data_IF_328608954337
#
_entry.id   IF_328608954337
#
_cell.length_a   1.000
_cell.length_b   1.000
_cell.length_c   1.000
_cell.angle_alpha   90.00
_cell.angle_beta   90.00
_cell.angle_gamma   90.00
#
_symmetry.space_group_name_H-M   'P 1'
#
loop_
_entity.id
_entity.type
_entity.pdbx_description
1 polymer ?
#
# COMPACT_ATOMS: atom_id res chain seq x y z
N UNK A 1 -6.05 10.53 22.13
CA UNK A 1 -5.25 10.85 21.55
C UNK A 1 -4.48 10.13 20.40
N UNK A 2 -4.83 10.20 19.00
CA UNK A 2 -3.65 8.87 18.45
C UNK A 2 -2.17 9.33 18.35
N UNK A 3 -2.02 8.19 18.61
CA UNK A 3 -0.31 7.84 18.86
C UNK A 3 0.23 8.55 17.69
N UNK A 4 1.43 9.40 17.70
CA UNK A 4 1.62 9.46 16.67
C UNK A 4 2.71 8.76 16.16
N UNK A 5 1.90 7.64 15.26
CA UNK A 5 1.91 6.79 14.10
C UNK A 5 3.15 8.13 12.98
N UNK A 6 4.26 7.56 12.59
CA UNK A 6 5.59 8.33 11.94
C UNK A 6 4.60 9.25 11.19
N UNK A 7 4.97 10.44 10.71
CA UNK A 7 5.23 11.67 9.88
C UNK A 7 4.99 10.73 8.12
N UNK A 8 3.93 11.25 7.62
CA UNK A 8 4.15 10.74 6.05
C UNK A 8 5.32 11.25 5.52
N UNK A 9 5.86 10.43 4.20
CA UNK A 9 7.15 10.75 3.91
C UNK A 9 7.08 11.54 2.81
N UNK A 10 7.13 12.79 2.45
CA UNK A 10 7.01 13.53 1.09
C UNK A 10 7.35 12.64 -0.24
N UNK A 11 6.94 12.37 -0.86
CA UNK A 11 7.18 11.75 -2.39
C UNK A 11 6.70 12.66 -3.52
N UNK A 12 8.03 13.12 -4.31
CA UNK A 12 8.16 14.23 -5.10
C UNK A 12 7.16 13.78 -6.20
N UNK A 13 6.74 14.62 -6.99
CA UNK A 13 6.08 14.54 -8.39
C UNK A 13 7.11 13.95 -9.60
N UNK A 14 6.82 13.13 -9.89
CA UNK A 14 7.48 12.37 -11.30
C UNK A 14 6.69 11.72 -12.42
N UNK A 15 7.34 11.63 -13.75
CA UNK A 15 6.84 10.52 -14.53
C UNK A 15 7.67 9.31 -14.64
N UNK A 16 6.88 8.45 -14.51
CA UNK A 16 6.81 6.74 -14.27
C UNK A 16 6.54 6.08 -15.74
N UNK A 17 7.18 4.82 -16.12
CA UNK A 17 6.74 4.20 -16.71
C UNK A 17 6.33 2.67 -16.19
N UNK A 18 5.33 2.49 -15.93
CA UNK A 18 4.81 0.78 -15.44
C UNK A 18 4.92 -0.23 -16.60
N UNK A 19 5.44 -1.33 -16.31
CA UNK A 19 5.32 -2.52 -17.16
C UNK A 19 4.44 -4.03 -16.53
N UNK A 20 3.29 -4.00 -17.53
CA UNK A 20 2.69 -5.41 -17.42
C UNK A 20 3.39 -6.59 -17.96
N UNK A 21 3.80 -7.10 -17.10
CA UNK A 21 5.39 -8.53 -17.95
C UNK A 21 4.31 -9.46 -18.26
N UNK A 22 2.65 -10.16 -17.82
CA UNK A 22 1.70 -11.06 -18.65
C UNK A 22 1.02 -10.34 -19.80
N UNK A 23 1.14 -9.26 -20.14
CA UNK A 23 0.64 -8.49 -21.33
C UNK A 23 1.38 -8.15 -22.26
N UNK A 24 2.63 -7.59 -21.81
CA UNK A 24 4.34 -7.29 -22.09
C UNK A 24 3.57 -5.67 -22.37
N UNK A 25 2.89 -4.85 -22.50
CA UNK A 25 3.08 -3.82 -22.35
C UNK A 25 3.41 -2.78 -21.12
N UNK A 26 3.72 -1.41 -21.66
CA UNK A 26 4.49 -0.69 -21.32
C UNK A 26 3.63 0.68 -21.26
N UNK A 27 3.24 1.46 -20.05
CA UNK A 27 2.66 3.03 -20.09
C UNK A 27 3.19 3.86 -19.41
N UNK A 28 2.68 4.99 -19.53
CA UNK A 28 3.66 6.67 -18.78
C UNK A 28 2.43 6.81 -18.04
N UNK A 29 3.10 7.09 -16.76
CA UNK A 29 2.16 7.68 -16.13
C UNK A 29 2.85 8.69 -14.87
N UNK A 30 2.19 10.44 -15.10
CA UNK A 30 2.52 11.34 -14.24
C UNK A 30 1.75 11.45 -13.14
N UNK A 31 2.88 10.80 -11.88
CA UNK A 31 2.97 11.00 -10.68
C UNK A 31 2.56 12.63 -10.02
N UNK A 32 1.93 12.74 -9.38
CA UNK A 32 1.67 14.45 -8.69
C UNK A 32 2.58 14.24 -7.51
N UNK A 33 3.32 15.07 -6.79
CA UNK A 33 3.67 15.34 -5.49
C UNK A 33 2.17 14.21 -4.23
N UNK A 34 2.97 13.52 -3.55
CA UNK A 34 2.07 13.26 -2.61
C UNK A 34 2.23 12.68 -1.50
N UNK A 35 2.04 12.48 -0.23
CA UNK A 35 2.56 11.63 0.93
C UNK A 35 2.02 10.26 1.17
N UNK A 36 3.31 9.49 1.64
CA UNK A 36 2.93 7.88 1.95
C UNK A 36 3.52 7.27 3.18
N UNK A 37 2.90 6.97 3.67
CA UNK A 37 3.29 6.41 5.25
C UNK A 37 4.64 5.38 5.19
N UNK A 38 5.40 5.48 5.95
CA UNK A 38 6.61 4.66 5.71
C UNK A 38 6.81 3.60 6.12
N UNK A 39 5.56 2.89 6.32
CA UNK A 39 5.17 1.68 6.52
C UNK A 39 4.04 0.60 6.51
N UNK A 40 3.66 0.01 6.05
CA UNK A 40 2.07 -0.72 5.83
C UNK A 40 1.30 -0.92 7.32
N UNK A 41 -0.17 -0.59 7.24
CA UNK A 41 -1.16 -0.20 8.31
C UNK A 41 -0.42 -1.13 9.13
N UNK A 42 -0.34 -1.42 10.67
CA UNK A 42 -0.09 -2.06 11.22
C UNK A 42 -1.47 -2.83 12.27
N UNK A 43 -1.76 -3.73 13.32
CA UNK A 43 -2.70 -4.43 13.54
C UNK A 43 -2.84 -3.66 14.88
N UNK A 44 -1.94 -2.87 15.92
CA UNK A 44 -2.37 -1.52 16.91
C UNK A 44 -2.76 -0.80 16.63
N UNK A 45 -3.15 0.16 14.84
CA UNK A 45 -3.73 1.14 14.33
C UNK A 45 -5.10 0.79 13.96
N UNK A 46 -4.92 -0.31 12.86
CA UNK A 46 -5.96 -1.08 12.54
C UNK A 46 -7.06 -1.18 13.61
N UNK A 47 -6.70 -1.75 14.59
CA UNK A 47 -7.74 -2.20 15.83
C UNK A 47 -8.03 -1.15 16.44
N UNK A 48 -7.46 -0.06 16.63
CA UNK A 48 -7.72 1.45 17.64
C UNK A 48 -8.55 2.22 16.50
N UNK A 49 -8.35 2.09 15.00
CA UNK A 49 -9.48 3.10 14.61
C UNK A 49 -10.36 2.09 14.16
N UNK A 50 -10.45 0.87 14.14
CA UNK A 50 -11.98 0.11 13.92
C UNK A 50 -12.39 -0.56 14.89
N UNK A 51 -11.86 0.05 16.39
CA UNK A 51 -12.61 -0.38 17.49
C UNK A 51 -12.54 -1.92 18.24
N UNK A 52 -11.73 -2.37 17.47
CA UNK A 52 -11.38 -3.63 17.56
C UNK A 52 -10.40 -4.21 18.76
N UNK A 53 -10.84 -5.54 19.44
CA UNK A 53 -9.30 -5.78 20.55
C UNK A 53 -8.31 -6.20 19.20
N UNK A 54 -7.14 -5.72 19.95
CA UNK A 54 -5.71 -6.01 19.27
C UNK A 54 -5.37 -7.23 19.21
N UNK A 55 -5.35 -8.41 18.32
CA UNK A 55 -4.66 -9.52 17.91
C UNK A 55 -3.51 -9.48 17.57
N UNK A 56 -2.79 -10.27 18.45
CA UNK A 56 -1.29 -10.95 18.00
C UNK A 56 0.06 -9.27 18.42
N UNK A 57 1.18 -9.55 17.43
CA UNK A 57 1.90 -8.27 18.08
C UNK A 57 1.45 -7.35 17.29
N UNK A 58 1.49 -5.62 18.02
CA UNK A 58 0.94 -4.40 17.77
C UNK A 58 1.77 -3.92 16.64
N UNK A 59 3.33 -4.17 15.94
CA UNK A 59 3.77 -3.61 15.07
C UNK A 59 3.73 -4.62 13.90
N UNK A 60 3.16 -5.72 13.80
CA UNK A 60 2.93 -6.33 12.53
C UNK A 60 1.81 -5.92 11.59
N UNK A 61 2.37 -5.46 10.63
CA UNK A 61 1.25 -5.03 9.48
C UNK A 61 -0.20 -6.04 9.74
N UNK A 62 -1.21 -5.14 9.49
CA UNK A 62 -2.44 -5.68 9.46
C UNK A 62 -2.93 -6.58 7.96
N UNK A 63 -3.13 -8.02 7.98
CA UNK A 63 -3.53 -8.84 7.13
C UNK A 63 -5.02 -9.22 6.97
N UNK A 64 -5.35 -10.25 6.07
CA UNK A 64 -6.77 -10.34 6.63
C UNK A 64 -7.84 -9.35 6.06
N UNK A 65 -7.31 -8.22 5.20
CA UNK A 65 -8.37 -6.93 5.03
C UNK A 65 -8.33 -7.09 3.43
N UNK A 66 -9.92 -7.05 3.13
CA UNK A 66 -10.17 -6.70 1.49
C UNK A 66 -9.82 -5.70 1.51
N UNK A 67 -9.61 -5.15 0.11
CA UNK A 67 -9.70 -3.87 -0.41
C UNK A 67 -10.73 -2.58 0.02
N UNK A 68 -11.93 -3.61 0.33
CA UNK A 68 -13.33 -2.63 0.76
C UNK A 68 -12.94 -2.51 2.17
N UNK A 69 -12.17 -3.42 2.87
CA UNK A 69 -12.09 -3.16 4.37
C UNK A 69 -11.05 -2.06 4.53
N UNK A 70 -9.95 -1.64 3.55
CA UNK A 70 -9.08 -1.16 3.56
C UNK A 70 -9.80 0.54 2.91
N UNK A 71 -10.42 0.35 2.17
CA UNK A 71 -11.20 1.79 1.98
C UNK A 71 -11.98 2.35 3.06
N UNK A 72 -12.32 1.68 3.56
CA UNK A 72 -13.18 1.85 4.22
C UNK A 72 -12.38 2.34 5.90
N UNK A 73 -11.15 1.58 6.14
CA UNK A 73 -10.67 2.37 6.92
C UNK A 73 -10.01 3.54 6.85
N UNK A 74 -8.99 3.90 5.75
CA UNK A 74 -8.67 5.15 4.99
C UNK A 74 -9.76 6.39 5.42
N UNK A 75 -11.08 6.26 4.81
CA UNK A 75 -12.57 6.93 5.38
C UNK A 75 -12.57 7.04 7.12
N UNK A 76 -12.51 6.22 7.64
CA UNK A 76 -12.85 5.94 9.14
C UNK A 76 -11.63 6.72 10.05
N UNK A 77 -10.45 6.47 9.50
CA UNK A 77 -9.19 7.67 9.89
C UNK A 77 -9.43 8.64 9.62
N UNK A 78 -9.90 8.86 8.12
CA UNK A 78 -9.79 10.48 7.94
C UNK A 78 -10.33 11.05 8.76
N UNK A 79 -11.97 10.80 9.20
CA UNK A 79 -13.09 11.26 10.03
C UNK A 79 -12.12 11.36 11.08
N UNK A 80 -11.81 10.48 12.10
CA UNK A 80 -10.79 10.51 13.21
C UNK A 80 -9.87 11.80 13.47
N UNK A 81 -9.52 11.59 12.40
CA UNK A 81 -8.43 12.71 12.42
C UNK A 81 -8.82 14.36 12.19
N UNK A 82 -9.89 14.63 11.66
CA UNK A 82 -11.01 15.55 11.16
C UNK A 82 -10.32 16.02 9.80
N UNK A 83 -10.22 15.24 8.63
CA UNK A 83 -9.84 15.33 7.57
C UNK A 83 -11.28 14.99 6.52
N UNK A 84 -11.34 15.43 5.26
CA UNK A 84 -12.34 15.19 4.44
C UNK A 84 -12.03 13.57 3.99
N UNK A 85 -13.20 12.43 3.92
CA UNK A 85 -12.96 11.79 3.67
C UNK A 85 -12.89 11.16 1.90
N UNK A 86 -11.59 10.13 1.40
CA UNK A 86 -11.35 10.37 -0.22
C UNK A 86 -12.04 9.80 -0.93
N UNK A 87 -13.59 8.84 -0.34
CA UNK A 87 -14.38 7.74 -0.73
C UNK A 87 -15.71 7.74 -0.28
N UNK A 88 -16.49 7.87 -1.60
CA UNK A 88 -17.71 7.52 -1.14
C UNK A 88 -17.81 5.89 -1.55
N UNK A 89 -18.48 5.19 -0.50
CA UNK A 89 -18.53 4.17 -0.85
C UNK A 89 -20.13 3.62 -0.76
N UNK A 90 -20.37 2.83 -2.26
CA UNK A 90 -21.81 2.48 -2.01
C UNK A 90 -22.16 1.02 -1.05
N UNK A 91 -22.93 0.08 -1.94
CA UNK A 91 -23.34 -1.38 -1.76
C UNK A 91 -23.32 -2.24 -2.67
N UNK A 92 -22.18 -1.82 -3.88
CA UNK A 92 -21.29 -3.15 -4.42
C UNK A 92 -20.45 -3.84 -4.01
N UNK A 93 -20.59 -5.16 -3.35
CA UNK A 93 -19.51 -5.97 -2.96
C UNK A 93 -18.28 -5.96 -3.84
N UNK A 94 -18.32 -5.66 -5.22
CA UNK A 94 -16.93 -5.96 -5.81
C UNK A 94 -16.38 -4.45 -6.07
N UNK A 95 -17.05 -3.53 -4.98
CA UNK A 95 -16.36 -2.23 -4.95
C UNK A 95 -16.72 -1.05 -6.22
N UNK A 96 -16.84 -1.89 -7.15
CA UNK A 96 -17.15 -0.91 -8.83
C UNK A 96 -17.94 0.16 -8.56
N UNK A 97 -18.40 0.54 -7.74
CA UNK A 97 -19.70 2.00 -6.83
C UNK A 97 -19.30 2.64 -5.68
N UNK A 98 -17.32 2.26 -5.56
CA UNK A 98 -16.36 3.44 -4.84
C UNK A 98 -16.09 4.31 -5.25
N UNK A 99 -16.60 5.75 -5.09
CA UNK A 99 -16.01 6.89 -5.73
C UNK A 99 -14.68 7.19 -5.24
N UNK A 100 -13.56 7.53 -5.82
CA UNK A 100 -12.42 8.60 -5.66
C UNK A 100 -13.09 10.14 -5.59
N UNK A 101 -13.02 10.92 -4.18
CA UNK A 101 -12.72 12.07 -4.63
C UNK A 101 -11.10 12.75 -4.46
N UNK A 102 -10.52 13.13 -5.58
CA UNK A 102 -9.38 13.55 -5.89
C UNK A 102 -8.85 14.81 -5.00
N UNK A 103 -10.10 15.50 -4.68
CA UNK A 103 -9.98 16.68 -4.07
C UNK A 103 -9.84 17.17 -2.55
N UNK A 104 -10.08 15.56 -1.97
CA UNK A 104 -10.54 15.58 -0.37
C UNK A 104 -8.70 15.34 0.09
N UNK A 105 -8.55 15.67 1.41
CA UNK A 105 -7.15 15.67 2.32
C UNK A 105 -6.67 14.47 3.01
N UNK A 106 -8.22 13.54 2.87
CA UNK A 106 -8.02 12.37 3.80
C UNK A 106 -6.99 11.62 3.54
N UNK A 107 -6.93 10.35 3.99
CA UNK A 107 -6.31 9.18 3.84
C UNK A 107 -6.74 8.25 3.26
N UNK A 108 -5.66 7.44 2.07
CA UNK A 108 -6.47 6.96 1.37
C UNK A 108 -5.31 6.29 0.72
N UNK A 109 -5.75 4.87 -0.01
CA UNK A 109 -4.66 3.84 -1.02
C UNK A 109 -3.75 4.31 -1.59
N UNK A 110 -3.11 3.79 -2.34
CA UNK A 110 -1.82 4.77 -3.22
C UNK A 110 -2.65 4.36 -4.67
N UNK A 111 -2.49 4.78 -5.71
CA UNK A 111 -2.31 4.08 -6.76
C UNK A 111 -0.92 3.15 -6.93
N UNK A 112 -1.25 2.67 -7.74
CA UNK A 112 -0.24 1.61 -8.44
C UNK A 112 1.15 2.28 -8.87
N UNK A 113 0.90 3.19 -9.28
CA UNK A 113 1.67 4.16 -10.19
C UNK A 113 3.01 5.06 -8.76
N UNK A 114 1.90 5.36 -8.05
CA UNK A 114 2.27 5.95 -6.51
C UNK A 114 3.20 4.97 -6.27
N UNK A 115 2.65 4.10 -5.57
CA UNK A 115 3.51 2.84 -4.81
C UNK A 115 4.79 2.56 -5.66
N UNK A 116 4.93 1.90 -7.45
CA UNK A 116 6.18 1.80 -7.89
C UNK A 116 7.11 2.87 -7.53
N UNK A 117 6.54 4.06 -7.91
CA UNK A 117 7.53 5.54 -7.40
C UNK A 117 7.97 5.52 -6.07
N UNK A 118 7.13 5.73 -5.06
CA UNK A 118 7.89 5.06 -3.97
C UNK A 118 8.75 4.42 -3.76
N UNK A 119 8.00 2.91 -4.21
CA UNK A 119 9.24 2.23 -3.66
C UNK A 119 10.41 1.98 -4.43
N UNK A 120 10.85 2.41 -5.65
CA UNK A 120 11.76 3.01 -6.42
C UNK A 120 12.38 3.71 -5.91
N UNK A 121 11.75 4.78 -5.21
CA UNK A 121 12.45 5.98 -4.65
C UNK A 121 13.80 6.12 -5.93
N UNK A 122 14.94 7.06 -5.41
CA UNK A 122 15.74 7.48 -6.45
C UNK A 122 16.76 6.07 -6.37
N UNK A 123 16.84 4.94 -5.65
CA UNK A 123 17.92 4.25 -5.98
C UNK A 123 17.24 3.27 -6.94
N UNK A 124 18.16 3.12 -7.91
CA UNK A 124 17.96 2.30 -9.60
C UNK A 124 18.34 0.91 -8.94
N UNK A 125 18.89 0.41 -8.24
CA UNK A 125 19.21 -0.74 -7.80
C UNK A 125 20.27 -1.42 -6.56
N UNK A 126 18.87 -2.02 -5.76
CA UNK A 126 19.09 -2.88 -4.96
C UNK A 126 19.45 -4.29 -5.71
N UNK A 127 20.48 -4.61 -6.02
CA UNK A 127 20.80 -6.11 -6.20
C UNK A 127 19.89 -7.26 -5.44
N UNK A 128 19.34 -8.62 -6.68
CA UNK A 128 19.23 -9.57 -5.84
C UNK A 128 20.25 -10.37 -4.44
N UNK A 129 21.26 -9.51 -4.54
CA UNK A 129 22.09 -9.94 -3.60
C UNK A 129 21.37 -9.81 -2.14
N UNK A 130 21.21 -8.39 -1.96
CA UNK A 130 20.71 -7.28 -1.18
C UNK A 130 19.66 -7.11 -0.61
N UNK A 131 18.85 -8.15 -0.89
CA UNK A 131 17.22 -8.32 -0.67
C UNK A 131 17.02 -9.00 0.46
N UNK A 132 17.73 -9.53 1.53
CA UNK A 132 17.20 -9.88 2.80
C UNK A 132 17.67 -8.92 3.93
N UNK A 133 18.25 -7.58 3.16
CA UNK A 133 18.33 -6.36 4.27
C UNK A 133 17.33 -5.44 4.19
N UNK A 134 16.14 -5.32 2.93
CA UNK A 134 15.53 -4.57 2.81
C UNK A 134 13.85 -5.01 3.17
N UNK A 135 13.83 -6.59 2.54
CA UNK A 135 12.80 -7.70 2.90
C UNK A 135 12.82 -8.48 2.89
N UNK A 136 11.76 -8.78 3.85
CA UNK A 136 11.01 -10.10 4.50
C UNK A 136 10.18 -11.05 3.78
N UNK A 137 10.70 -12.20 2.61
CA UNK A 137 10.34 -12.97 2.06
C UNK A 137 10.59 -14.71 2.61
N UNK A 138 10.18 -15.62 1.70
CA UNK A 138 9.98 -16.66 2.46
C UNK A 138 11.58 -17.61 3.16
N UNK A 139 12.72 -17.05 2.50
CA UNK A 139 13.71 -17.40 2.78
C UNK A 139 14.01 -16.62 4.40
N UNK A 140 13.70 -15.58 4.98
CA UNK A 140 14.34 -15.06 5.98
C UNK A 140 13.09 -14.37 7.14
N UNK A 141 11.95 -14.69 6.53
CA UNK A 141 10.63 -14.32 7.03
C UNK A 141 9.97 -15.41 8.37
N UNK A 142 10.64 -16.36 8.65
CA UNK A 142 10.44 -17.33 9.65
C UNK A 142 8.52 -18.17 9.96
N UNK A 143 8.55 -18.07 8.55
CA UNK A 143 6.85 -18.24 8.62
C UNK A 143 5.64 -17.61 8.70
N UNK A 144 6.02 -16.31 8.84
CA UNK A 144 5.09 -15.18 9.11
C UNK A 144 5.21 -13.79 8.95
N UNK A 145 4.43 -12.54 9.06
CA UNK A 145 4.64 -11.15 9.03
C UNK A 145 5.47 -10.79 10.20
N UNK A 146 6.48 -9.70 9.82
CA UNK A 146 7.60 -9.26 10.90
C UNK A 146 7.18 -7.57 11.23
N UNK A 147 7.71 -7.58 11.84
CA UNK A 147 7.02 -6.18 12.83
C UNK A 147 7.61 -5.52 11.67
N UNK A 148 6.71 -4.24 10.99
CA UNK A 148 7.38 -2.79 10.39
C UNK A 148 8.47 -2.20 10.67
N UNK A 149 9.41 -1.84 9.90
CA UNK A 149 10.80 -0.84 10.14
C UNK A 149 11.90 -1.53 10.47
N UNK A 150 11.90 -2.84 10.78
CA UNK A 150 12.87 -3.54 11.15
C UNK A 150 14.30 -3.89 9.87
N UNK A 151 13.88 -3.83 9.18
CA UNK A 151 15.07 -4.09 8.05
C UNK A 151 15.45 -2.21 7.58
N UNK A 152 15.90 -2.40 6.35
CA UNK A 152 16.45 -0.92 5.47
C UNK A 152 15.27 -0.26 5.38
N UNK A 153 15.36 1.18 5.46
CA UNK A 153 14.52 1.89 4.63
C UNK A 153 15.30 1.82 3.35
N UNK A 154 14.25 2.57 2.34
CA UNK A 154 14.66 2.77 0.87
C UNK A 154 15.07 4.30 1.18
N UNK A 155 15.78 5.08 -0.20
CA UNK A 155 16.48 6.43 0.18
C UNK A 155 15.21 7.42 0.41
N UNK A 156 14.28 7.43 0.53
CA UNK A 156 13.31 8.17 1.07
C UNK A 156 12.80 7.97 2.97
N UNK A 157 13.30 6.83 3.12
CA UNK A 157 12.31 6.18 4.57
C UNK A 157 11.47 5.53 4.43
N UNK A 158 11.00 4.66 3.36
CA UNK A 158 10.28 3.84 3.41
C UNK A 158 10.90 2.26 3.79
N UNK A 159 10.26 2.23 4.87
CA UNK A 159 10.19 0.32 5.02
C UNK A 159 9.41 -0.43 4.76
N UNK A 160 9.48 -1.73 4.35
CA UNK A 160 8.79 -2.98 3.90
C UNK A 160 8.09 -2.64 2.57
N UNK A 161 8.87 -1.97 1.53
CA UNK A 161 8.05 -1.70 0.26
C UNK A 161 8.10 -2.94 -0.82
N UNK A 162 9.13 -3.88 -0.15
CA UNK A 162 9.31 -5.04 -0.90
C UNK A 162 9.19 -6.30 0.82
N UNK A 163 8.44 -7.34 -0.14
CA UNK A 163 8.29 -8.53 1.09
C UNK A 163 7.49 -8.01 2.22
N UNK A 164 7.58 -8.88 3.64
CA UNK A 164 6.57 -8.56 4.31
C UNK A 164 5.01 -8.68 4.43
N UNK A 165 4.18 -7.81 3.40
CA UNK A 165 2.92 -8.04 3.23
C UNK A 165 3.10 -7.37 1.85
N UNK A 166 2.69 -8.27 1.05
CA UNK A 166 1.62 -7.02 -0.38
C UNK A 166 0.80 -6.37 0.33
N UNK A 167 0.53 -5.24 -0.94
CA UNK A 167 -0.31 -3.96 -0.61
C UNK A 167 -1.20 -3.86 -1.76
N UNK A 168 -2.36 -3.83 -0.89
CA UNK A 168 -3.35 -2.88 -2.14
C UNK A 168 -2.98 -1.85 -2.81
N UNK A 169 -3.71 -1.48 -3.91
CA UNK A 169 -3.69 -0.09 -4.24
C UNK A 169 -5.34 0.13 -4.95
N UNK A 170 -5.19 1.41 -5.03
CA UNK A 170 -6.30 1.60 -5.65
C UNK A 170 -6.79 1.05 -7.20
N UNK A 171 -6.18 1.00 -7.72
CA UNK A 171 -6.22 0.75 -9.39
C UNK A 171 -6.99 -0.62 -9.59
N UNK A 172 -7.93 -0.59 -10.53
CA UNK A 172 -7.91 -1.80 -11.35
C UNK A 172 -7.31 -2.75 -12.15
N UNK A 173 -6.78 -3.87 -12.40
CA UNK A 173 -5.84 -4.40 -13.05
C UNK A 173 -6.30 -4.28 -14.43
N UNK A 174 -7.12 -4.98 -14.58
CA UNK A 174 -7.43 -4.53 -16.48
C UNK A 174 -8.78 -4.68 -16.54
N UNK A 175 -9.88 -3.78 -16.45
CA UNK A 175 -11.15 -4.14 -15.78
C UNK A 175 -11.70 -4.72 -17.16
N UNK A 176 -11.72 -4.61 -18.20
CA UNK A 176 -11.88 -5.17 -19.55
C UNK A 176 -11.73 -6.87 -19.44
N UNK A 177 -10.71 -7.38 -18.82
CA UNK A 177 -10.30 -8.80 -18.72
C UNK A 177 -10.97 -9.21 -17.40
N UNK A 178 -10.36 -8.53 -16.13
CA UNK A 178 -10.51 -9.40 -14.74
C UNK A 178 -11.67 -8.53 -13.85
N UNK A 179 -12.76 -7.70 -14.74
CA UNK A 179 -13.48 -6.75 -13.67
C UNK A 179 -13.07 -6.05 -12.47
N UNK A 180 -13.95 -6.58 -11.44
CA UNK A 180 -13.41 -5.34 -10.45
C UNK A 180 -12.03 -5.96 -9.60
N UNK A 181 -11.08 -7.07 -10.34
CA UNK A 181 -9.78 -7.16 -9.70
C UNK A 181 -8.55 -5.82 -9.33
N UNK A 182 -8.50 -5.71 -8.23
CA UNK A 182 -7.71 -4.89 -7.44
C UNK A 182 -6.36 -5.15 -7.81
N UNK A 183 -5.34 -4.52 -8.37
CA UNK A 183 -3.97 -4.58 -8.14
C UNK A 183 -3.24 -4.22 -6.53
N UNK A 184 -2.55 -5.22 -6.28
CA UNK A 184 -1.33 -5.50 -5.56
C UNK A 184 0.16 -5.42 -5.60
N UNK A 185 1.28 -5.09 -4.43
CA UNK A 185 2.20 -4.63 -5.10
C UNK A 185 2.88 -5.24 -4.07
N UNK A 186 4.28 -5.56 -4.31
CA UNK A 186 5.59 -5.61 -3.36
C UNK A 186 5.96 -7.05 -2.89
N UNK A 187 5.06 -7.88 -3.03
CA UNK A 187 5.63 -9.77 -2.28
C UNK A 187 4.96 -9.50 -1.08
N UNK A 188 4.88 -10.90 -0.46
CA UNK A 188 4.76 -11.04 1.07
C UNK A 188 6.17 -11.89 1.29
N UNK A 189 5.77 -12.21 2.67
CA UNK A 189 6.19 -12.76 3.67
C UNK A 189 6.67 -14.41 3.44
N UNK A 190 5.75 -14.98 2.63
CA UNK A 190 5.81 -16.62 1.95
C UNK A 190 6.15 -16.31 0.15
N UNK A 191 6.39 -15.21 -0.01
CA UNK A 191 6.93 -15.69 -1.96
C UNK A 191 8.71 -15.64 -1.56
N UNK A 192 8.91 -16.26 -2.79
CA UNK A 192 10.33 -16.27 -3.07
C UNK A 192 10.86 -15.03 -3.07
N UNK A 193 12.28 -15.10 -3.46
CA UNK A 193 12.68 -13.87 -3.46
C UNK A 193 12.64 -12.21 -4.82
N UNK A 194 12.67 -13.31 -5.92
CA UNK A 194 12.12 -12.78 -7.13
C UNK A 194 10.52 -12.37 -7.54
N UNK A 195 9.82 -12.60 -6.75
CA UNK A 195 8.31 -11.83 -6.38
C UNK A 195 8.30 -10.16 -5.59
N UNK A 196 9.10 -10.13 -4.39
CA UNK A 196 9.75 -9.14 -4.31
C UNK A 196 10.33 -8.12 -4.84
N UNK A 197 9.68 -7.48 -5.48
CA UNK A 197 10.45 -6.79 -6.26
C UNK A 197 9.68 -4.97 -6.83
N UNK A 198 10.02 -3.87 -7.37
CA UNK A 198 8.85 -3.07 -7.22
C UNK A 198 7.98 -3.55 -8.91
N UNK A 199 8.78 -4.01 -9.82
CA UNK A 199 7.88 -4.09 -11.23
C UNK A 199 6.94 -5.08 -11.13
N UNK A 200 6.88 -6.38 -9.75
CA UNK A 200 6.00 -7.55 -9.78
C UNK A 200 4.65 -7.02 -9.31
N UNK A 201 3.89 -6.86 -10.17
CA UNK A 201 1.77 -6.90 -10.02
C UNK A 201 1.52 -8.08 -9.82
N UNK A 202 0.69 -8.26 -8.85
CA UNK A 202 -0.47 -9.22 -9.45
C UNK A 202 -2.20 -8.59 -8.64
N UNK A 203 -2.73 -8.98 -8.84
CA UNK A 203 -4.40 -8.70 -8.68
C UNK A 203 -5.09 -9.64 -8.21
N UNK A 204 -6.01 -9.51 -7.56
CA UNK A 204 -7.59 -10.13 -7.01
C UNK A 204 -8.71 -9.72 -7.05
N UNK A 205 -9.54 -10.08 -6.73
CA UNK A 205 -10.99 -9.84 -6.24
C UNK A 205 -11.23 -9.06 -5.08
N UNK A 206 -11.61 -8.10 -5.43
CA UNK A 206 -11.44 -6.79 -3.95
C UNK A 206 -11.67 -7.50 -2.69
N UNK A 207 -12.55 -8.53 -2.53
CA UNK A 207 -13.29 -9.23 -1.36
C UNK A 207 -12.37 -10.22 -1.13
N UNK A 208 -11.10 -10.56 -1.86
CA UNK A 208 -10.05 -11.45 -1.02
C UNK A 208 -9.22 -10.99 0.20
N UNK A 209 -9.41 -11.99 1.28
CA UNK A 209 -8.75 -11.29 2.24
C UNK A 209 -7.39 -13.17 2.70
N UNK A 210 -6.50 -12.42 2.71
CA UNK A 210 -4.78 -13.24 3.37
C UNK A 210 -3.87 -12.98 3.68
N UNK A 211 -3.38 -13.74 4.46
CA UNK A 211 -2.49 -13.98 5.68
C UNK A 211 -1.23 -13.22 4.97
N UNK A 212 -0.55 -12.50 3.91
CA UNK A 212 0.13 -11.97 3.39
C UNK A 212 -0.20 -10.53 2.74
N UNK A 213 -1.59 -10.33 3.07
CA UNK A 213 -2.18 -9.45 2.17
C UNK A 213 -2.72 -7.98 3.35
N UNK A 214 -1.97 -7.10 3.40
CA UNK A 214 -2.50 -5.60 3.50
C UNK A 214 -2.55 -4.28 2.74
N UNK A 215 -2.12 -3.37 3.32
CA UNK A 215 -2.58 -2.61 2.81
C UNK A 215 -1.76 -0.89 3.36
N UNK A 216 -1.00 0.23 2.72
CA UNK A 216 -0.25 1.49 2.67
C UNK A 216 -1.43 2.51 2.94
N UNK A 217 -1.08 3.53 3.46
CA UNK A 217 -2.00 4.87 3.48
C UNK A 217 -1.09 5.88 2.57
N UNK A 218 -1.55 6.53 1.84
CA UNK A 218 -1.18 7.85 1.00
C UNK A 218 -2.16 9.19 1.56
N UNK A 219 -1.72 9.90 0.97
CA UNK A 219 -2.58 11.35 1.51
C UNK A 219 -1.69 12.43 0.02
N UNK A 220 -3.01 13.12 -0.19
CA UNK A 220 -2.60 14.06 -1.23
C UNK A 220 -2.45 15.69 -0.34
N UNK A 221 -1.36 15.96 0.17
CA UNK A 221 -1.40 17.11 0.60
C UNK A 221 -1.92 18.40 -0.04
N UNK A 222 -2.23 19.48 1.02
CA UNK A 222 -3.33 20.25 0.44
C UNK A 222 -2.19 21.32 -0.26
N UNK A 223 -2.55 22.25 -1.42
CA UNK A 223 -1.66 23.06 -1.29
C UNK A 223 -1.55 24.26 -0.25
N UNK A 224 -0.27 24.68 -0.25
CA UNK A 224 -0.03 25.77 1.05
C UNK A 224 -0.90 26.75 0.52
N UNK A 225 -1.78 27.63 1.17
CA UNK A 225 -2.57 28.86 1.20
C UNK A 225 -1.57 29.87 0.80
N UNK A 226 -1.32 30.12 0.45
CA UNK A 226 -0.38 31.69 -0.03
C UNK A 226 -0.87 32.50 0.69
#
# INVERSE_FOLDING_TARGET
>A
MPTSESSLVDVPARGITLHDRGSQKNWRVEVLAFCLAPHPVTRALYASVRGQVLAGRPRTPVTDVSWLDAVRFCNQLSESAGLVPCYSVGDDPDGLDVVWDRSADGYRLPSEAEWEHACRSVSTGVGPEDLDVIAWHRGNSEGGPQEVGLLEANAWGLYDTLGNVWEWCWDLYDPRVYGPYRVFRGGGWNDLPHACRASVRRKSHPALRVDDLGFRLARTPRPSST
#
